data_IF_439169934993
#
_entry.id   IF_439169934993
#
_cell.length_a   1.000
_cell.length_b   1.000
_cell.length_c   1.000
_cell.angle_alpha   90.00
_cell.angle_beta   90.00
_cell.angle_gamma   90.00
#
_symmetry.space_group_name_H-M   'P 1'
#
loop_
_entity.id
_entity.type
_entity.pdbx_description
1 polymer ?
#
# COMPACT_ATOMS: atom_id res chain seq x y z
N UNK A 1 16.40 -15.97 16.94
CA UNK A 1 15.22 -15.22 17.31
C UNK A 1 14.07 -15.05 16.00
N UNK A 2 12.95 -15.52 16.35
CA UNK A 2 12.04 -15.58 14.99
C UNK A 2 11.37 -13.74 15.05
N UNK A 3 11.48 -12.99 14.45
CA UNK A 3 10.93 -11.58 14.40
C UNK A 3 9.56 -11.65 14.30
N UNK A 4 9.18 -11.53 15.86
CA UNK A 4 7.57 -11.77 15.84
C UNK A 4 7.42 -10.07 15.06
N UNK A 5 6.03 -10.69 14.06
CA UNK A 5 5.35 -9.37 13.43
C UNK A 5 4.57 -8.36 13.95
N UNK A 6 4.96 -7.05 13.82
CA UNK A 6 4.92 -5.85 14.57
C UNK A 6 3.39 -5.55 14.22
N UNK A 7 2.00 -6.22 15.14
CA UNK A 7 1.05 -6.07 14.45
C UNK A 7 0.47 -3.95 14.78
N UNK A 8 1.65 -3.69 15.07
CA UNK A 8 1.20 -1.81 15.50
C UNK A 8 1.68 -1.32 14.09
N UNK A 9 2.67 -1.74 13.94
CA UNK A 9 3.14 -1.07 12.46
C UNK A 9 2.08 -1.77 11.64
N UNK A 10 1.79 -2.63 11.43
CA UNK A 10 0.76 -3.26 10.82
C UNK A 10 -0.33 -1.87 10.60
N UNK A 11 -1.19 -2.04 11.28
CA UNK A 11 -1.96 -1.03 11.84
C UNK A 11 -2.24 0.59 10.83
N UNK A 12 -0.66 0.54 11.83
CA UNK A 12 -0.34 2.01 11.71
C UNK A 12 -0.42 2.65 10.37
N UNK A 13 -0.04 1.41 9.09
CA UNK A 13 0.51 1.75 8.14
C UNK A 13 -0.43 0.99 7.09
N UNK A 14 -1.34 0.57 7.42
CA UNK A 14 -2.37 -0.37 6.60
C UNK A 14 -3.82 -0.97 8.12
N UNK A 15 -4.23 0.35 8.28
CA UNK A 15 -5.79 0.47 8.94
C UNK A 15 -6.47 -0.15 8.49
N UNK A 16 -7.67 -0.49 9.21
CA UNK A 16 -8.48 -1.70 8.93
C UNK A 16 -9.26 -1.02 7.28
N UNK A 17 -9.65 0.45 7.72
CA UNK A 17 -10.06 1.19 6.64
C UNK A 17 -9.60 1.34 5.27
N UNK A 18 -8.65 1.54 5.26
CA UNK A 18 -7.54 1.66 4.20
C UNK A 18 -7.16 0.00 3.21
N UNK A 19 -7.10 -0.98 4.25
CA UNK A 19 -7.19 -2.46 4.10
C UNK A 19 -8.91 -2.72 3.36
N UNK A 20 -9.49 -2.40 4.20
CA UNK A 20 -10.64 -2.93 3.41
C UNK A 20 -10.70 -2.46 1.83
N UNK A 21 -10.17 -1.33 1.32
CA UNK A 21 -10.71 -0.92 0.43
C UNK A 21 -9.25 -1.44 -0.51
N UNK A 22 -8.21 -1.52 0.06
CA UNK A 22 -6.57 -1.98 -0.90
C UNK A 22 -6.94 -3.60 -1.09
N UNK A 23 -7.71 -4.17 0.19
CA UNK A 23 -7.56 -5.89 0.01
C UNK A 23 -8.26 -6.30 -1.10
N UNK A 24 -9.31 -5.86 -1.26
CA UNK A 24 -10.44 -6.45 -2.51
C UNK A 24 -9.77 -6.14 -3.91
N UNK A 25 -8.88 -5.28 -3.96
CA UNK A 25 -8.18 -5.05 -5.00
C UNK A 25 -7.05 -5.55 -5.61
N UNK A 26 -6.32 -6.14 -4.40
CA UNK A 26 -5.19 -6.47 -4.67
C UNK A 26 -4.92 -7.75 -5.78
N UNK A 27 -4.16 -8.28 -6.42
CA UNK A 27 -4.92 -9.60 -7.60
C UNK A 27 -4.11 -10.44 -6.52
N UNK A 28 -4.59 -11.83 -6.95
CA UNK A 28 -4.36 -13.46 -6.15
C UNK A 28 -2.83 -13.45 -6.57
N UNK A 29 -2.15 -13.89 -5.19
CA UNK A 29 -1.08 -14.40 -5.45
C UNK A 29 -1.31 -15.15 -6.62
N UNK A 30 0.08 -15.43 -7.53
CA UNK A 30 0.52 -16.44 -8.37
C UNK A 30 0.35 -18.11 -8.13
N UNK A 31 -0.56 -18.37 -8.78
CA UNK A 31 -0.64 -19.94 -8.45
C UNK A 31 0.74 -20.98 -8.20
N UNK A 32 1.23 -21.56 -6.90
CA UNK A 32 2.75 -22.09 -6.92
C UNK A 32 1.99 -23.50 -7.82
N UNK A 33 2.84 -24.16 -8.32
CA UNK A 33 2.86 -25.19 -8.93
C UNK A 33 3.35 -26.46 -8.32
N UNK A 34 3.56 -26.05 -6.80
CA UNK A 34 3.58 -27.21 -6.01
C UNK A 34 3.21 -26.97 -4.63
N UNK A 35 2.43 -27.92 -4.12
CA UNK A 35 1.43 -27.72 -3.28
C UNK A 35 2.72 -28.17 -1.78
N UNK A 36 3.62 -27.24 -1.71
CA UNK A 36 4.53 -27.78 -0.55
C UNK A 36 5.27 -25.79 -0.50
N UNK A 37 5.04 -25.26 0.62
CA UNK A 37 5.78 -24.37 1.44
C UNK A 37 5.30 -23.20 1.89
N UNK A 38 6.21 -22.58 3.03
CA UNK A 38 5.46 -21.60 3.75
C UNK A 38 4.84 -20.89 3.84
N UNK A 39 3.37 -20.76 4.58
CA UNK A 39 2.40 -20.01 4.76
C UNK A 39 2.98 -18.94 3.77
N UNK A 40 1.29 -18.63 2.99
CA UNK A 40 1.35 -17.32 1.99
C UNK A 40 1.71 -15.82 2.87
N UNK A 41 2.61 -15.56 2.88
CA UNK A 41 3.09 -13.55 3.34
C UNK A 41 1.87 -13.11 3.35
N UNK A 42 1.23 -12.19 4.57
CA UNK A 42 0.26 -12.22 4.71
C UNK A 42 0.52 -10.55 4.03
N UNK A 43 -0.69 -10.56 2.99
CA UNK A 43 -0.81 -9.33 1.72
C UNK A 43 -0.89 -8.52 2.74
N UNK A 44 -1.57 -8.48 3.77
CA UNK A 44 -1.54 -6.69 4.66
C UNK A 44 -0.59 -6.29 5.27
N UNK A 45 0.31 -7.38 5.96
CA UNK A 45 1.92 -6.79 5.89
C UNK A 45 2.95 -6.56 5.09
N UNK A 46 2.48 -7.19 3.91
CA UNK A 46 3.26 -6.58 2.52
C UNK A 46 2.28 -5.23 2.13
N UNK A 47 1.51 -4.96 2.09
CA UNK A 47 1.14 -3.84 1.96
C UNK A 47 1.47 -2.25 2.95
N UNK A 48 1.49 -2.87 4.47
CA UNK A 48 2.08 -1.82 5.46
C UNK A 48 3.35 -1.38 4.84
N UNK A 49 4.10 -2.70 4.95
CA UNK A 49 5.74 -2.06 4.59
C UNK A 49 5.63 -1.44 3.15
N UNK A 50 5.16 -1.59 1.90
CA UNK A 50 5.04 -0.94 0.74
C UNK A 50 4.38 0.45 1.26
N UNK A 51 3.59 0.90 2.18
CA UNK A 51 2.68 2.13 1.99
C UNK A 51 3.72 3.05 3.29
N UNK A 52 4.74 2.48 4.34
CA UNK A 52 5.62 3.03 4.71
C UNK A 52 6.79 3.11 3.78
N UNK A 53 7.16 2.56 2.84
CA UNK A 53 8.16 3.07 1.98
C UNK A 53 7.93 3.90 1.37
N UNK A 54 6.95 4.01 0.82
CA UNK A 54 6.27 5.24 -0.05
C UNK A 54 5.97 6.20 0.41
N UNK A 55 5.46 6.24 1.89
CA UNK A 55 5.41 7.60 2.30
C UNK A 55 6.23 8.03 2.80
N UNK A 56 7.58 7.49 3.79
CA UNK A 56 8.54 8.06 4.27
C UNK A 56 9.62 8.03 3.06
N UNK A 57 9.46 7.46 2.10
CA UNK A 57 10.58 7.82 1.03
C UNK A 57 11.39 7.15 1.04
N UNK A 58 11.93 5.95 2.29
CA UNK A 58 13.10 5.81 2.41
C UNK A 58 13.59 4.39 1.52
N UNK A 59 14.75 3.71 1.48
CA UNK A 59 15.04 3.32 0.62
C UNK A 59 14.60 1.40 1.19
N UNK A 60 14.55 0.73 0.39
CA UNK A 60 14.09 -0.58 0.48
C UNK A 60 15.00 -1.34 1.81
N UNK A 61 16.03 -0.96 1.74
CA UNK A 61 16.96 -1.54 2.82
C UNK A 61 16.94 -0.68 3.97
N UNK A 62 16.45 -0.09 4.25
CA UNK A 62 15.43 0.60 6.10
C UNK A 62 14.26 0.14 5.92
N UNK A 63 13.52 -1.05 5.17
CA UNK A 63 12.35 -1.52 5.73
C UNK A 63 12.30 -2.31 7.41
N UNK A 64 11.79 -1.66 8.45
CA UNK A 64 11.76 -1.94 9.45
C UNK A 64 11.08 -3.90 9.57
N UNK A 65 12.17 -4.61 10.14
CA UNK A 65 12.19 -5.71 10.00
C UNK A 65 10.66 -6.42 11.35
N UNK A 66 10.18 -5.50 11.71
CA UNK A 66 8.69 -5.53 12.20
C UNK A 66 7.91 -5.81 11.12
N UNK A 67 8.13 -5.51 10.29
CA UNK A 67 6.81 -5.75 9.28
C UNK A 67 6.70 -7.42 9.20
N UNK A 68 8.05 -7.95 9.56
CA UNK A 68 7.69 -9.45 8.54
C UNK A 68 8.27 -9.62 7.58
N UNK A 69 8.20 -8.64 6.75
CA UNK A 69 8.41 -9.11 5.07
C UNK A 69 9.49 -8.88 4.54
N UNK A 70 10.56 -9.56 3.97
CA UNK A 70 11.36 -8.99 3.14
C UNK A 70 11.18 -8.06 2.46
N UNK A 71 12.36 -7.40 2.28
CA UNK A 71 12.85 -6.04 1.11
C UNK A 71 12.42 -6.74 0.02
N UNK A 72 12.99 -7.80 -0.66
CA UNK A 72 12.92 -8.19 -1.85
C UNK A 72 11.65 -8.69 -2.12
N UNK A 73 10.62 -8.98 -1.07
CA UNK A 73 9.46 -9.45 -1.47
C UNK A 73 8.36 -8.00 -1.18
N UNK A 74 8.48 -7.46 -0.07
CA UNK A 74 7.86 -6.08 -0.47
C UNK A 74 8.21 -5.12 -2.14
N UNK A 75 9.78 -4.86 -2.47
CA UNK A 75 9.69 -4.59 -3.54
C UNK A 75 9.07 -5.45 -5.15
N UNK A 76 9.30 -6.72 -5.03
CA UNK A 76 8.86 -7.56 -6.21
C UNK A 76 6.89 -7.53 -6.02
N UNK A 77 6.47 -7.09 -4.76
CA UNK A 77 4.91 -7.24 -4.70
C UNK A 77 4.19 -5.29 -5.13
N UNK A 78 5.08 -4.78 -4.54
CA UNK A 78 4.98 -3.60 -5.17
C UNK A 78 5.14 -2.81 -6.76
N UNK A 79 6.12 -3.82 -7.89
CA UNK A 79 6.16 -3.71 -9.01
C UNK A 79 4.97 -4.69 -9.49
N UNK A 80 3.97 -5.49 -8.94
CA UNK A 80 3.33 -6.42 -9.75
C UNK A 80 2.23 -5.65 -9.22
N UNK A 81 1.69 -4.84 -8.32
CA UNK A 81 0.61 -4.62 -8.06
C UNK A 81 0.39 -3.29 -8.68
N UNK A 82 1.45 -2.27 -8.61
CA UNK A 82 2.05 -1.27 -9.90
C UNK A 82 1.29 -1.94 -11.34
N UNK A 83 1.86 -2.89 -11.62
CA UNK A 83 1.43 -3.08 -12.75
C UNK A 83 0.00 -4.09 -13.11
N UNK A 84 -0.64 -4.01 -12.31
CA UNK A 84 -1.56 -4.46 -12.16
C UNK A 84 -2.66 -3.65 -11.57
N UNK A 85 -2.12 -1.95 -11.51
CA UNK A 85 -3.04 -0.31 -11.39
C UNK A 85 -3.30 -0.35 -10.30
N UNK A 86 -2.84 -1.19 -8.89
CA UNK A 86 -3.50 -1.19 -7.26
C UNK A 86 -3.87 -0.08 -6.80
N UNK A 87 -3.24 1.26 -7.08
CA UNK A 87 -2.74 2.37 -6.79
C UNK A 87 -3.65 3.19 -7.05
N UNK A 88 -4.45 3.30 -8.82
CA UNK A 88 -5.47 3.88 -9.31
C UNK A 88 -6.66 3.26 -8.97
N UNK A 89 -6.58 2.37 -8.73
CA UNK A 89 -8.04 1.77 -8.47
C UNK A 89 -8.03 1.92 -7.13
N UNK A 90 -7.48 1.98 -5.85
CA UNK A 90 -7.53 2.06 -4.60
C UNK A 90 -7.95 4.32 -4.46
N UNK A 91 -7.40 4.83 -5.28
CA UNK A 91 -7.40 5.97 -5.53
C UNK A 91 -8.80 6.40 -5.72
N UNK A 92 -9.21 5.61 -6.85
CA UNK A 92 -10.93 5.73 -7.09
C UNK A 92 -11.81 5.48 -6.23
N UNK A 93 -11.44 3.87 -5.32
CA UNK A 93 -11.91 3.32 -4.25
C UNK A 93 -12.41 4.45 -3.35
N UNK A 94 -11.09 5.32 -2.61
CA UNK A 94 -10.73 5.98 -1.48
C UNK A 94 -11.77 7.25 -1.96
N UNK A 95 -11.72 7.58 -3.24
CA UNK A 95 -12.42 9.08 -3.68
C UNK A 95 -14.21 8.47 -3.40
N UNK A 96 -14.84 7.58 -4.10
CA UNK A 96 -15.58 6.79 -3.90
C UNK A 96 -16.62 6.42 -2.20
N UNK A 97 -15.42 6.51 -1.69
CA UNK A 97 -15.89 6.02 0.22
C UNK A 97 -16.06 7.60 0.45
N UNK A 98 -15.36 8.75 0.33
CA UNK A 98 -15.25 10.09 0.49
C UNK A 98 -16.37 11.13 0.14
N UNK A 99 -17.05 10.65 -1.77
CA UNK A 99 -18.49 11.10 -2.31
C UNK A 99 -19.30 10.31 -1.27
N UNK A 100 -19.04 9.14 -1.29
CA UNK A 100 -20.65 8.54 -0.22
C UNK A 100 -20.77 9.59 1.05
N UNK A 101 -20.12 9.65 1.48
CA UNK A 101 -19.54 10.36 2.83
C UNK A 101 -20.08 12.01 2.81
N UNK A 102 -20.26 12.60 1.82
CA UNK A 102 -20.47 13.91 1.49
C UNK A 102 -19.29 14.83 1.71
N UNK A 103 -18.08 14.23 2.31
CA UNK A 103 -16.93 15.21 2.50
C UNK A 103 -15.93 15.54 1.57
N UNK A 104 -15.96 15.36 0.32
CA UNK A 104 -15.26 16.67 -0.68
C UNK A 104 -16.21 16.69 -1.80
N UNK A 105 -16.06 18.51 -1.21
CA UNK A 105 -16.35 18.87 -2.23
C UNK A 105 -15.19 19.45 -3.56
N UNK A 106 -15.64 18.39 -4.59
CA UNK A 106 -14.75 18.47 -5.48
C UNK A 106 -13.88 19.63 -6.60
N UNK A 107 -14.38 20.75 -6.09
CA UNK A 107 -13.87 22.10 -6.60
C UNK A 107 -12.77 22.29 -5.85
N UNK A 108 -12.46 22.09 -4.22
CA UNK A 108 -10.85 22.20 -3.71
C UNK A 108 -9.88 20.89 -3.94
N UNK A 109 -10.39 20.00 -3.81
CA UNK A 109 -9.37 19.30 -4.20
C UNK A 109 -8.34 18.69 -5.81
N UNK A 110 -9.26 19.21 -7.04
CA UNK A 110 -8.38 19.57 -8.21
C UNK A 110 -7.74 20.98 -8.26
N UNK A 111 -7.98 22.22 -6.99
CA UNK A 111 -6.90 23.18 -7.66
C UNK A 111 -5.84 22.64 -6.59
N UNK A 112 -6.41 21.90 -5.30
CA UNK A 112 -4.89 21.20 -4.05
C UNK A 112 -4.26 20.68 -5.31
N UNK A 113 -4.53 19.66 -6.15
CA UNK A 113 -3.75 18.76 -6.97
C UNK A 113 -2.97 19.65 -8.51
N UNK A 114 -3.75 20.33 -8.33
CA UNK A 114 -3.10 21.15 -9.75
C UNK A 114 -1.98 22.30 -8.94
N UNK A 115 -2.11 22.86 -7.56
CA UNK A 115 -1.11 23.75 -6.52
C UNK A 115 0.13 22.70 -6.35
N UNK A 116 0.11 21.19 -5.92
CA UNK A 116 1.04 20.28 -5.48
C UNK A 116 1.62 19.76 -6.72
N UNK A 117 0.81 19.68 -7.96
CA UNK A 117 2.02 20.16 -9.04
C UNK A 117 2.94 20.74 -9.84
N UNK A 118 1.96 22.43 -9.61
CA UNK A 118 2.64 23.37 -9.99
C UNK A 118 3.99 24.01 -9.08
N UNK A 119 4.14 23.59 -7.45
CA UNK A 119 5.05 23.63 -6.77
C UNK A 119 6.47 22.48 -6.77
N UNK A 120 5.93 21.45 -7.39
CA UNK A 120 7.31 20.19 -7.46
C UNK A 120 7.69 20.02 -8.94
N UNK A 121 8.08 21.78 -9.63
CA UNK A 121 8.28 21.72 -10.62
C UNK A 121 9.94 22.91 -10.72
N UNK A 122 10.27 22.69 -9.32
CA UNK A 122 11.64 22.88 -9.56
C UNK A 122 12.62 22.16 -8.17
N UNK A 123 13.80 21.08 -8.48
CA UNK A 123 15.25 21.34 -7.81
C UNK A 123 15.62 20.47 -8.88
#
# INVERSE_FOLDING_TARGET
MVSTVDERLIQQWAPEELWNLAGPLIPPPPRRRQGGGTPPIDARAVFAAIVYVLTTGCAWRHLPPGFGVSRATAHRRFQAWTAAGLWRRLHVAALDQLGARGLIDWSRATADAAYVRANRGAF
#
